data_IF_461382563558
#
_entry.id   IF_461382563558
#
_cell.length_a   1.000
_cell.length_b   1.000
_cell.length_c   1.000
_cell.angle_alpha   90.00
_cell.angle_beta   90.00
_cell.angle_gamma   90.00
#
_symmetry.space_group_name_H-M   'P 1'
#
loop_
_entity.id
_entity.type
_entity.pdbx_description
1 polymer ?
#
# COMPACT_ATOMS: atom_id res chain seq x y z
N UNK A 1 11.69 18.85 5.72
CA UNK A 1 10.70 19.09 5.76
C UNK A 1 10.54 17.48 5.10
N UNK A 2 9.02 17.11 5.96
CA UNK A 2 8.50 15.74 5.84
C UNK A 2 7.37 15.72 4.93
N UNK A 3 7.26 14.48 4.23
CA UNK A 3 6.55 14.00 3.25
C UNK A 3 4.99 13.74 3.83
N UNK A 4 4.16 13.90 4.86
CA UNK A 4 3.09 14.03 5.48
C UNK A 4 2.86 15.33 5.88
N UNK A 5 3.34 16.22 5.92
CA UNK A 5 3.27 17.32 5.91
C UNK A 5 3.24 18.47 5.15
N UNK A 6 3.34 18.05 3.78
CA UNK A 6 3.49 18.44 3.04
C UNK A 6 2.57 18.05 1.73
N UNK A 7 2.10 16.71 1.53
CA UNK A 7 1.11 15.80 0.89
C UNK A 7 -0.32 16.11 1.36
N UNK A 8 -1.63 16.17 0.96
CA UNK A 8 -2.38 16.49 1.36
C UNK A 8 -3.85 15.65 0.62
N UNK A 9 -4.85 15.11 1.26
CA UNK A 9 -5.50 14.03 0.66
C UNK A 9 -6.47 14.94 -0.50
N UNK A 10 -6.94 14.60 -1.29
CA UNK A 10 -8.41 14.86 -2.00
C UNK A 10 -9.25 14.88 -1.29
N UNK A 11 -9.43 13.98 -0.39
CA UNK A 11 -10.89 14.26 0.13
C UNK A 11 -11.02 15.24 1.16
N UNK A 12 -10.49 15.77 1.64
CA UNK A 12 -10.63 16.76 2.93
C UNK A 12 -9.57 18.25 2.74
N UNK A 13 -8.45 18.42 1.53
CA UNK A 13 -7.47 19.15 1.37
C UNK A 13 -6.92 19.15 2.55
N UNK A 14 -6.84 18.47 3.37
CA UNK A 14 -5.92 18.31 4.82
C UNK A 14 -4.44 17.85 4.55
N UNK A 15 -3.45 17.98 5.16
CA UNK A 15 -2.33 17.03 5.19
C UNK A 15 -2.63 15.97 6.13
N UNK A 16 -1.55 15.13 5.46
CA UNK A 16 -1.72 13.40 6.45
C UNK A 16 -1.07 13.90 7.93
N UNK A 17 -0.72 14.51 7.64
CA UNK A 17 -0.04 14.84 9.56
C UNK A 17 -1.03 15.04 10.27
N UNK A 18 -2.51 16.16 9.89
CA UNK A 18 -3.73 16.56 10.63
C UNK A 18 -4.64 15.62 11.63
N UNK A 19 -4.58 15.78 12.50
CA UNK A 19 -5.19 14.77 13.23
C UNK A 19 -6.68 14.09 12.88
N UNK A 20 -7.07 14.70 11.88
CA UNK A 20 -8.27 14.06 10.82
C UNK A 20 -7.22 12.62 10.33
N UNK A 21 -6.09 12.86 9.87
CA UNK A 21 -5.58 11.97 8.92
C UNK A 21 -4.87 11.32 9.48
N UNK A 22 -5.21 10.75 10.93
CA UNK A 22 -4.61 9.66 11.94
C UNK A 22 -4.92 8.43 11.12
N UNK A 23 -5.83 8.13 10.77
CA UNK A 23 -5.90 6.75 10.29
C UNK A 23 -5.19 6.37 8.64
N UNK A 24 -4.50 7.16 8.16
CA UNK A 24 -4.38 7.30 6.92
C UNK A 24 -3.10 6.82 7.51
N UNK A 25 -2.18 7.44 8.56
CA UNK A 25 -0.88 7.25 8.83
C UNK A 25 -0.60 5.77 9.57
N UNK A 26 -1.76 5.52 10.19
CA UNK A 26 -1.83 4.26 10.57
C UNK A 26 -1.86 3.28 10.17
N UNK A 27 -2.90 3.06 8.71
CA UNK A 27 -3.11 2.44 7.47
C UNK A 27 -1.49 2.09 6.85
N UNK A 28 -0.98 3.19 6.66
CA UNK A 28 0.12 2.80 6.05
C UNK A 28 1.32 2.27 6.74
N UNK A 29 1.12 2.43 8.35
CA UNK A 29 1.92 1.67 9.17
C UNK A 29 1.88 0.13 9.48
N UNK A 30 0.63 -0.33 9.01
CA UNK A 30 -0.14 -1.46 9.10
C UNK A 30 -0.35 -2.09 7.94
N UNK A 31 0.24 -1.28 6.73
CA UNK A 31 0.52 -2.21 5.36
C UNK A 31 1.96 -2.68 5.58
N UNK A 32 3.09 -2.29 6.34
CA UNK A 32 4.11 -2.64 7.25
C UNK A 32 4.13 -3.28 8.13
N UNK A 33 3.22 -4.15 8.74
CA UNK A 33 3.27 -4.97 10.04
C UNK A 33 3.54 -4.16 11.18
N UNK A 34 3.50 -2.74 10.95
CA UNK A 34 4.02 -1.73 12.22
C UNK A 34 5.63 -2.11 12.20
N UNK A 35 6.11 -2.80 11.53
CA UNK A 35 7.86 -2.93 12.11
C UNK A 35 8.76 -1.74 11.92
N UNK A 36 8.69 -0.78 13.28
CA UNK A 36 8.98 0.39 13.31
C UNK A 36 10.24 0.79 12.50
N UNK A 37 11.49 -0.03 12.62
CA UNK A 37 12.49 0.69 11.70
C UNK A 37 12.49 0.73 10.47
N UNK A 38 11.69 -0.20 9.59
CA UNK A 38 10.92 -0.13 8.38
C UNK A 38 10.37 1.13 8.35
N UNK A 39 9.27 1.09 9.08
CA UNK A 39 8.47 2.55 9.00
C UNK A 39 9.50 3.62 9.35
N UNK A 40 10.48 4.20 9.92
CA UNK A 40 11.43 5.22 10.14
C UNK A 40 12.55 5.14 9.04
N UNK A 41 12.76 4.28 8.56
CA UNK A 41 14.10 4.32 7.80
C UNK A 41 13.31 4.71 5.92
N UNK A 42 12.23 3.76 5.43
CA UNK A 42 11.09 4.28 4.61
C UNK A 42 10.62 5.76 5.36
N UNK A 43 10.27 6.26 5.64
CA UNK A 43 10.06 7.53 6.04
C UNK A 43 11.18 8.37 5.59
N UNK A 44 12.02 8.19 6.49
CA UNK A 44 13.26 9.25 5.46
C UNK A 44 13.34 9.40 4.49
N UNK A 45 13.09 8.10 3.12
CA UNK A 45 13.77 7.71 1.62
C UNK A 45 12.25 8.74 1.65
N UNK A 46 10.93 8.66 1.71
CA UNK A 46 9.50 9.31 1.51
C UNK A 46 9.48 10.81 1.71
N UNK A 47 10.15 11.11 2.91
CA UNK A 47 10.75 12.48 2.91
C UNK A 47 11.60 13.25 1.95
N UNK A 48 12.64 12.54 1.50
CA UNK A 48 13.61 13.12 0.34
C UNK A 48 12.98 12.75 -0.97
N UNK A 49 12.10 11.45 -1.37
CA UNK A 49 11.34 11.68 -2.92
C UNK A 49 10.35 13.05 -2.55
N UNK A 50 9.71 13.42 -1.62
CA UNK A 50 8.78 14.42 -1.47
C UNK A 50 9.25 15.81 -1.64
N UNK A 51 10.30 15.78 -1.65
CA UNK A 51 11.09 17.31 -2.16
C UNK A 51 11.12 17.51 -3.51
N UNK A 52 10.34 18.23 -4.08
CA UNK A 52 10.02 18.53 -5.36
C UNK A 52 9.28 17.60 -6.53
N UNK A 53 8.84 16.73 -5.53
CA UNK A 53 8.43 15.61 -6.38
C UNK A 53 6.94 15.81 -7.38
N UNK A 54 7.63 16.30 -8.84
CA UNK A 54 6.33 16.83 -9.90
C UNK A 54 5.86 15.62 -10.29
N UNK A 55 6.28 14.84 -10.60
CA UNK A 55 5.88 13.27 -10.43
C UNK A 55 4.71 12.14 -10.04
N UNK A 56 4.57 13.10 -9.41
CA UNK A 56 3.53 12.47 -7.86
C UNK A 56 3.67 10.58 -7.62
N UNK A 57 5.31 10.40 -7.44
CA UNK A 57 5.80 9.74 -7.15
C UNK A 57 5.50 9.10 -5.24
N UNK A 58 5.06 10.20 -4.57
CA UNK A 58 5.00 10.15 -3.41
C UNK A 58 3.46 9.34 -2.71
N UNK A 59 2.59 9.80 -3.97
CA UNK A 59 1.15 9.76 -4.02
C UNK A 59 0.96 8.19 -3.97
N UNK A 60 2.01 8.03 -5.65
CA UNK A 60 1.28 6.70 -5.62
C UNK A 60 1.86 5.23 -4.98
N UNK A 61 3.26 5.68 -3.93
CA UNK A 61 3.91 5.22 -2.82
C UNK A 61 2.39 5.18 -1.70
N UNK A 62 1.86 6.37 -1.31
CA UNK A 62 1.07 6.13 -0.34
C UNK A 62 -0.41 5.53 -1.03
N UNK A 63 -0.83 5.48 -1.98
CA UNK A 63 -1.98 5.14 -2.45
C UNK A 63 -1.58 3.44 -2.75
N UNK A 64 -0.49 2.90 -2.89
CA UNK A 64 0.10 1.70 -2.77
C UNK A 64 -0.05 1.01 -1.36
N UNK A 65 0.17 1.73 -0.66
CA UNK A 65 0.61 1.66 0.99
C UNK A 65 -0.70 1.30 1.65
N UNK A 66 -1.59 2.27 1.80
CA UNK A 66 -2.80 2.76 2.47
C UNK A 66 -3.69 2.18 1.87
N UNK A 67 -3.92 2.62 0.36
CA UNK A 67 -5.16 2.38 -0.36
C UNK A 67 -5.29 0.59 -1.25
N UNK A 68 -4.37 0.68 -1.62
CA UNK A 68 -4.42 -0.92 -2.11
C UNK A 68 -3.71 -2.07 -1.29
N UNK A 69 -2.77 -1.77 -0.70
CA UNK A 69 -2.66 -2.58 0.52
C UNK A 69 -3.33 -2.85 1.64
N UNK A 70 -3.63 -1.64 2.26
CA UNK A 70 -4.14 -2.35 3.68
C UNK A 70 -5.78 -1.78 3.72
N UNK A 71 -6.44 -0.64 3.36
CA UNK A 71 -7.41 -0.52 3.28
C UNK A 71 -8.41 -1.57 2.57
N UNK A 72 -8.17 -2.07 1.67
CA UNK A 72 -9.01 -3.16 0.79
C UNK A 72 -8.86 -4.40 1.72
N UNK A 73 -7.66 -4.55 1.96
CA UNK A 73 -7.49 -6.00 3.01
C UNK A 73 -8.61 -5.87 4.07
N UNK A 74 -8.22 -4.97 4.53
CA UNK A 74 -9.28 -4.41 6.60
C UNK A 74 -10.39 -4.67 5.99
N UNK A 75 -11.30 -3.99 4.83
CA UNK A 75 -12.36 -4.37 4.24
C UNK A 75 -12.82 -5.59 3.50
N UNK A 76 -11.65 -6.07 3.24
CA UNK A 76 -12.36 -7.70 2.97
C UNK A 76 -12.26 -8.59 3.84
N UNK A 77 -11.14 -8.57 5.05
CA UNK A 77 -11.37 -9.33 6.06
C UNK A 77 -12.92 -8.68 7.20
N UNK A 78 -12.95 -7.47 7.35
CA UNK A 78 -14.65 -7.16 7.51
C UNK A 78 -15.00 -7.93 6.91
N UNK A 79 -15.99 -7.64 5.94
CA UNK A 79 -17.04 -8.73 5.01
C UNK A 79 -16.49 -10.01 5.26
N UNK A 80 -15.72 -10.69 5.16
CA UNK A 80 -15.63 -12.18 5.82
C UNK A 80 -16.16 -12.32 6.51
N UNK A 81 -15.34 -11.72 8.14
CA UNK A 81 -16.25 -11.47 9.14
C UNK A 81 -17.29 -11.80 9.56
N UNK A 82 -18.04 -10.50 8.85
CA UNK A 82 -19.47 -10.50 8.84
C UNK A 82 -20.23 -11.36 8.24
N UNK A 83 -19.99 -11.91 7.37
CA UNK A 83 -20.66 -13.23 6.98
C UNK A 83 -20.05 -14.80 7.14
N UNK A 84 -19.41 -14.35 8.04
CA UNK A 84 -18.62 -15.97 8.62
C UNK A 84 -19.47 -16.96 8.82
N UNK A 85 -20.68 -17.05 9.75
CA UNK A 85 -21.33 -18.10 9.89
C UNK A 85 -22.39 -18.43 8.59
N UNK A 86 -22.79 -17.67 8.03
CA UNK A 86 -23.19 -17.88 6.27
C UNK A 86 -22.64 -18.70 5.60
N UNK A 87 -21.03 -18.56 5.31
CA UNK A 87 -20.13 -19.28 4.50
C UNK A 87 -20.78 -20.25 4.08
N UNK A 88 -21.45 -21.21 5.18
CA UNK A 88 -21.87 -22.72 4.69
C UNK A 88 -22.65 -22.83 3.81
N UNK A 89 -23.82 -21.24 3.35
CA UNK A 89 -24.73 -21.44 2.36
C UNK A 89 -23.93 -21.30 1.14
N UNK A 90 -22.74 -21.02 0.58
CA UNK A 90 -22.26 -21.04 -0.89
C UNK A 90 -21.53 -22.85 -1.21
N UNK A 91 -21.51 -22.40 -1.92
CA UNK A 91 -20.54 -24.18 -2.51
C UNK A 91 -19.49 -23.86 -2.72
N UNK A 92 -18.98 -25.29 -2.72
CA UNK A 92 -17.52 -25.51 -2.49
C UNK A 92 -16.54 -24.94 -3.58
N UNK A 93 -16.91 -24.39 -4.75
CA UNK A 93 -16.17 -23.42 -5.82
C UNK A 93 -16.22 -21.69 -6.22
N UNK A 94 -17.23 -21.58 -4.70
CA UNK A 94 -17.11 -20.13 -4.23
C UNK A 94 -16.32 -19.94 -2.78
N UNK A 95 -16.18 -20.97 -2.07
CA UNK A 95 -15.39 -20.87 -1.32
C UNK A 95 -13.71 -20.98 -1.61
N UNK A 96 -13.49 -21.57 -2.76
CA UNK A 96 -12.24 -21.88 -3.10
C UNK A 96 -11.94 -20.63 -3.92
N UNK A 97 -13.08 -20.06 -4.64
CA UNK A 97 -12.86 -18.88 -5.17
C UNK A 97 -12.38 -17.12 -4.47
N UNK A 98 -13.10 -17.39 -3.54
CA UNK A 98 -12.95 -16.60 -2.26
C UNK A 98 -11.41 -16.62 -1.72
N UNK A 99 -11.29 -18.21 -1.34
CA UNK A 99 -9.78 -18.33 -0.39
C UNK A 99 -9.08 -18.42 -1.78
N UNK A 100 -8.60 -18.75 -2.79
CA UNK A 100 -7.87 -18.35 -4.40
C UNK A 100 -8.15 -16.53 -3.64
N UNK A 101 -8.68 -16.25 -4.18
CA UNK A 101 -8.70 -14.66 -4.50
C UNK A 101 -7.87 -14.03 -3.06
N UNK A 102 -7.83 -14.56 -1.66
CA UNK A 102 -7.35 -13.82 -0.88
C UNK A 102 -6.11 -14.38 -0.15
N UNK A 103 -5.46 -15.45 -0.97
CA UNK A 103 -4.03 -15.56 -0.86
C UNK A 103 -3.71 -14.55 -1.99
N UNK A 104 -4.15 -14.67 -2.99
CA UNK A 104 -3.90 -13.56 -4.11
C UNK A 104 -3.82 -12.22 -3.33
N UNK A 105 -4.15 -11.84 -2.33
CA UNK A 105 -4.23 -10.68 -1.78
C UNK A 105 -3.18 -10.69 -1.30
N UNK A 106 -2.77 -11.81 -0.24
CA UNK A 106 -2.06 -11.62 0.87
C UNK A 106 -0.37 -11.30 0.09
N UNK A 107 -0.45 -12.37 -1.28
CA UNK A 107 1.10 -12.32 -2.04
C UNK A 107 1.32 -10.79 -2.46
N UNK A 108 0.47 -10.03 -2.72
CA UNK A 108 0.11 -8.77 -3.41
C UNK A 108 0.96 -7.64 -2.33
N UNK A 109 0.28 -8.12 -1.19
CA UNK A 109 0.14 -6.97 0.05
C UNK A 109 2.30 -7.70 0.73
N UNK A 110 2.40 -9.12 0.67
CA UNK A 110 3.64 -9.66 0.60
C UNK A 110 4.60 -8.96 -0.29
N UNK A 111 4.52 -8.33 -1.67
CA UNK A 111 4.78 -7.91 -2.52
C UNK A 111 5.11 -6.56 -2.35
N UNK A 112 4.07 -5.85 -1.70
CA UNK A 112 4.32 -4.40 -1.07
C UNK A 112 5.47 -4.34 -0.08
N UNK A 113 5.41 -5.22 1.13
CA UNK A 113 6.14 -5.21 1.79
C UNK A 113 7.95 -5.10 1.54
N UNK A 114 8.09 -6.61 0.47
CA UNK A 114 9.59 -6.23 -0.22
C UNK A 114 9.90 -5.41 -1.16
N UNK A 115 8.70 -4.57 -1.80
CA UNK A 115 9.18 -3.53 -2.47
C UNK A 115 9.63 -2.76 -1.59
N UNK A 116 9.17 -2.15 -0.65
CA UNK A 116 9.80 -0.99 0.64
C UNK A 116 11.02 -1.45 0.85
N UNK A 117 11.38 -2.92 1.36
CA UNK A 117 12.65 -3.28 1.85
C UNK A 117 13.54 -3.39 0.87
N UNK A 118 13.32 -3.32 -0.57
CA UNK A 118 14.12 -2.99 -1.38
C UNK A 118 14.41 -1.85 -1.88
N UNK A 119 13.92 -1.05 -1.72
CA UNK A 119 13.70 0.60 -1.55
C UNK A 119 14.67 1.09 -0.62
N UNK A 120 14.44 0.41 1.10
CA UNK A 120 15.54 0.78 1.88
C UNK A 120 16.71 0.32 1.14
N UNK A 121 16.94 -1.09 1.25
CA UNK A 121 18.50 -2.05 0.74
C UNK A 121 19.16 -0.89 0.01
N UNK A 122 18.14 -0.82 -1.23
CA UNK A 122 19.17 -0.17 -2.30
C UNK A 122 19.39 1.31 -1.59
N UNK A 123 18.62 2.13 -1.35
CA UNK A 123 19.36 3.60 -0.66
C UNK A 123 20.31 3.31 -0.13
N UNK A 124 20.30 2.10 1.12
CA UNK A 124 21.00 1.89 2.08
C UNK A 124 22.67 1.65 1.55
N UNK A 125 22.65 0.82 0.23
CA UNK A 125 23.70 0.72 -0.26
C UNK A 125 24.21 1.75 -1.59
N UNK A 126 23.30 2.93 -1.25
CA UNK A 126 23.89 3.99 -2.48
C UNK A 126 24.04 2.78 -3.96
N UNK A 127 23.00 2.35 -3.81
CA UNK A 127 23.03 1.63 -5.45
C UNK A 127 23.02 2.56 -6.65
N UNK A 128 23.80 2.42 -7.51
CA UNK A 128 23.24 3.19 -8.48
C UNK A 128 23.48 5.18 -8.37
N UNK A 129 24.62 5.51 -7.38
CA UNK A 129 24.66 7.00 -6.69
C UNK A 129 23.29 7.49 -6.46
N UNK A 130 22.07 6.51 -6.12
CA UNK A 130 21.13 7.98 -5.55
C UNK A 130 20.86 8.14 -4.08
N UNK A 131 21.88 8.10 -3.46
CA UNK A 131 21.41 9.33 -2.67
C UNK A 131 22.50 10.45 -2.94
N UNK A 132 23.09 10.67 -4.29
CA UNK A 132 23.65 11.85 -4.65
C UNK A 132 22.61 13.44 -4.54
N UNK A 133 21.27 13.14 -4.89
CA UNK A 133 20.73 14.29 -4.61
C UNK A 133 18.89 13.40 -4.73
N UNK A 134 17.95 14.05 -4.21
CA UNK A 134 16.50 13.95 -3.97
C UNK A 134 15.85 13.53 -5.67
N UNK A 135 16.75 14.07 -6.41
CA UNK A 135 16.30 13.72 -8.03
C UNK A 135 16.27 12.38 -8.45
N UNK A 136 17.66 12.55 -7.95
CA UNK A 136 18.53 11.03 -8.66
C UNK A 136 17.64 9.80 -8.06
N UNK A 137 16.97 10.02 -6.68
CA UNK A 137 16.47 9.16 -5.76
C UNK A 137 15.01 8.85 -6.22
N UNK A 138 14.29 10.12 -6.77
CA UNK A 138 12.85 9.66 -7.17
C UNK A 138 12.74 9.55 -8.80
N UNK A 139 13.75 9.53 -9.54
CA UNK A 139 14.12 8.86 -11.09
C UNK A 139 14.58 7.54 -10.85
N UNK A 140 15.15 7.07 -9.99
CA UNK A 140 15.36 5.64 -9.66
C UNK A 140 14.03 4.77 -8.91
N UNK A 141 13.57 5.10 -8.10
CA UNK A 141 12.58 4.91 -7.70
C UNK A 141 11.02 4.53 -8.18
N UNK A 142 10.98 5.77 -9.22
CA UNK A 142 10.18 5.67 -9.99
C UNK A 142 10.11 4.52 -11.56
N UNK A 143 11.39 4.74 -12.02
CA UNK A 143 12.18 3.57 -13.06
C UNK A 143 12.34 2.47 -12.83
N UNK A 144 12.43 1.86 -11.49
CA UNK A 144 12.39 0.58 -10.89
C UNK A 144 10.99 -0.19 -10.07
N UNK A 145 9.75 1.38 -9.59
CA UNK A 145 9.39 0.47 -8.84
C UNK A 145 7.61 0.80 -9.61
N UNK A 146 7.51 1.46 -10.65
CA UNK A 146 6.14 2.59 -11.06
C UNK A 146 5.57 1.21 -11.74
N UNK A 147 5.93 0.55 -12.14
CA UNK A 147 5.30 -0.75 -12.34
C UNK A 147 4.43 -1.55 -11.11
N UNK A 148 5.35 -1.82 -10.24
CA UNK A 148 4.66 -2.58 -9.16
C UNK A 148 4.02 -1.57 -8.24
N UNK A 149 4.22 -0.11 -8.01
CA UNK A 149 3.42 0.61 -7.39
C UNK A 149 2.07 0.88 -8.34
N UNK A 150 1.98 1.04 -9.81
CA UNK A 150 0.90 1.90 -10.38
C UNK A 150 0.15 0.79 -11.14
N UNK A 151 0.57 -0.50 -11.19
CA UNK A 151 0.00 -1.45 -12.40
C UNK A 151 -0.48 -3.06 -11.26
N UNK A 152 0.59 -3.14 -10.70
CA UNK A 152 0.41 -4.74 -10.04
C UNK A 152 -0.15 -4.60 -8.83
N UNK A 153 0.02 -3.98 -7.41
CA UNK A 153 -0.82 -3.49 -6.32
C UNK A 153 -2.32 -2.99 -6.51
N UNK A 154 -2.46 -1.94 -7.59
CA UNK A 154 -3.76 -1.85 -8.03
C UNK A 154 -4.89 -3.18 -8.07
N UNK A 155 -4.02 -4.21 -8.81
CA UNK A 155 -4.86 -5.30 -8.95
C UNK A 155 -5.86 -6.18 -7.43
N UNK A 156 -5.54 -5.72 -6.53
CA UNK A 156 -5.64 -6.20 -4.86
C UNK A 156 -6.94 -5.25 -5.06
N UNK A 157 -7.28 -4.02 -5.95
CA UNK A 157 -9.15 -4.06 -5.70
C UNK A 157 -10.03 -5.15 -5.99
N UNK A 158 -9.62 -5.30 -7.70
CA UNK A 158 -10.09 -6.44 -8.46
C UNK A 158 -10.30 -7.85 -7.36
N UNK A 159 -9.55 -8.20 -6.87
CA UNK A 159 -9.39 -9.67 -6.06
C UNK A 159 -10.72 -9.06 -5.15
N UNK A 160 -10.86 -7.99 -4.42
CA UNK A 160 -11.57 -7.58 -3.28
C UNK A 160 -12.90 -7.64 -3.62
N UNK A 161 -13.10 -7.07 -5.02
CA UNK A 161 -14.46 -6.59 -5.53
C UNK A 161 -15.19 -8.22 -6.06
N UNK A 162 -14.37 -9.36 -6.57
CA UNK A 162 -14.55 -10.72 -6.39
C UNK A 162 -14.96 -11.43 -5.42
N UNK A 163 -13.89 -11.18 -4.17
CA UNK A 163 -14.51 -11.98 -3.28
C UNK A 163 -16.12 -11.26 -2.42
N UNK A 164 -15.94 -10.13 -2.46
CA UNK A 164 -17.69 -9.05 -2.12
C UNK A 164 -18.54 -9.32 -2.70
N UNK A 165 -18.57 -9.83 -4.48
CA UNK A 165 -19.30 -10.41 -4.76
C UNK A 165 -19.67 -11.66 -4.58
N UNK A 166 -19.04 -12.77 -4.37
CA UNK A 166 -19.20 -14.17 -3.85
C UNK A 166 -19.91 -13.93 -2.70
N UNK A 167 -19.55 -12.88 -1.83
CA UNK A 167 -20.16 -12.78 -0.47
C UNK A 167 -21.12 -11.93 -0.01
N UNK A 168 -21.96 -11.46 -1.72
CA UNK A 168 -23.16 -10.49 -1.30
C UNK A 168 -24.25 -11.70 -1.31
N UNK A 169 -23.74 -12.97 -1.94
CA UNK A 169 -25.27 -13.76 -2.16
C UNK A 169 -25.82 -14.50 -0.56
N UNK A 170 -25.08 -13.81 0.43
CA UNK A 170 -25.41 -14.52 1.74
C UNK A 170 -25.17 -13.64 2.95
#
# INVERSE_FOLDING_TARGET
>A
MGAFKILKLTENSKTINSSENKNIRQKLYSSLDWKENTIQKFGQILNAIAINDTKKLTESILEAGVTYTQSNFEETVKTINTKKDNLKKLTLEELKDIKNNLERVEELRKKWQDTVDKIIAEHEADTSGIKSNEETLRNYVDSQYNTILKTELPKIKGLYQKITNNLSKI
#
